data_IF_815977403764
#
_entry.id   IF_815977403764
#
_cell.length_a   1.000
_cell.length_b   1.000
_cell.length_c   1.000
_cell.angle_alpha   90.00
_cell.angle_beta   90.00
_cell.angle_gamma   90.00
#
_symmetry.space_group_name_H-M   'P 1'
#
loop_
_entity.id
_entity.type
_entity.pdbx_description
1 polymer ?
#
# COMPACT_ATOMS: atom_id res chain seq x y z
N UNK A 1 -0.25 -2.05 16.64
CA UNK A 1 -0.28 -1.90 15.36
C UNK A 1 -0.84 -0.39 14.98
N UNK A 2 0.50 0.33 14.49
CA UNK A 2 -0.29 1.93 14.18
C UNK A 2 -0.27 2.13 12.47
N UNK A 3 -0.88 2.96 12.64
CA UNK A 3 -1.22 3.70 11.20
C UNK A 3 -0.61 5.16 11.13
N UNK A 4 0.25 5.21 9.86
CA UNK A 4 0.87 6.29 9.46
C UNK A 4 0.33 6.89 8.35
N UNK A 5 0.22 8.12 8.20
CA UNK A 5 -0.37 9.19 7.08
C UNK A 5 0.95 9.49 6.26
N UNK A 6 1.19 9.76 5.11
CA UNK A 6 1.63 10.15 4.23
C UNK A 6 1.62 11.46 3.85
N UNK A 7 2.15 12.68 3.45
CA UNK A 7 1.84 13.74 2.41
C UNK A 7 2.68 13.85 1.39
N UNK A 8 1.88 14.83 0.51
CA UNK A 8 3.17 15.08 -0.77
C UNK A 8 4.36 15.50 -0.63
N UNK A 9 5.40 14.35 -1.57
CA UNK A 9 6.66 14.56 -2.06
C UNK A 9 6.63 15.76 -3.12
N UNK A 10 6.81 17.07 -2.79
CA UNK A 10 6.87 18.28 -3.71
C UNK A 10 8.22 18.32 -4.13
N UNK A 11 8.52 17.95 -5.38
CA UNK A 11 9.54 18.14 -5.84
C UNK A 11 10.68 19.83 -5.33
N UNK A 12 11.94 19.60 -4.95
CA UNK A 12 12.73 20.90 -5.05
C UNK A 12 13.14 20.80 -6.51
N UNK A 13 13.53 22.01 -6.45
CA UNK A 13 13.40 23.02 -8.12
C UNK A 13 15.14 22.70 -8.38
N UNK A 14 15.35 23.06 -9.69
CA UNK A 14 16.13 22.80 -11.02
C UNK A 14 17.02 23.58 -10.78
N UNK A 15 18.15 23.45 -10.88
CA UNK A 15 19.42 24.44 -11.37
C UNK A 15 20.96 23.73 -12.07
N UNK A 16 20.85 24.20 -13.01
CA UNK A 16 22.18 24.22 -14.42
C UNK A 16 22.77 22.24 -14.60
N UNK A 17 22.38 22.14 -15.83
CA UNK A 17 23.20 20.94 -16.10
C UNK A 17 24.30 21.09 -17.04
N UNK A 18 25.40 21.05 -16.70
CA UNK A 18 26.76 20.39 -17.53
C UNK A 18 26.81 19.26 -18.75
N UNK A 19 27.19 19.49 -19.75
CA UNK A 19 28.06 18.17 -20.58
C UNK A 19 27.82 17.13 -20.15
N UNK A 20 28.70 16.82 -19.33
CA UNK A 20 28.27 15.33 -18.42
C UNK A 20 26.79 15.01 -18.31
N UNK A 21 25.99 15.89 -17.79
CA UNK A 21 24.78 15.45 -16.94
C UNK A 21 23.88 15.31 -18.59
N UNK A 22 24.07 15.67 -19.95
CA UNK A 22 23.74 15.35 -20.83
C UNK A 22 23.37 13.95 -21.24
N UNK A 23 24.61 13.46 -20.95
CA UNK A 23 25.23 12.59 -21.32
C UNK A 23 24.85 11.14 -21.20
N UNK A 24 25.03 11.76 -19.92
CA UNK A 24 23.92 10.92 -18.25
C UNK A 24 22.55 10.29 -18.21
N UNK A 25 21.85 11.95 -18.93
CA UNK A 25 20.44 11.81 -19.09
C UNK A 25 20.02 10.80 -20.62
N UNK A 26 21.08 11.38 -21.78
CA UNK A 26 20.52 9.89 -22.61
C UNK A 26 20.89 8.51 -22.23
N UNK A 27 21.62 7.91 -20.94
CA UNK A 27 21.64 6.97 -20.71
C UNK A 27 20.68 6.17 -19.89
N UNK A 28 19.87 7.32 -19.45
CA UNK A 28 18.77 7.54 -18.37
C UNK A 28 17.38 6.70 -19.24
N UNK A 29 17.59 7.86 -20.49
CA UNK A 29 16.38 7.68 -21.63
C UNK A 29 16.86 6.68 -22.21
N UNK A 30 17.76 5.98 -22.86
CA UNK A 30 17.96 4.95 -23.37
C UNK A 30 18.00 3.40 -22.72
N UNK A 31 18.08 3.49 -20.99
CA UNK A 31 17.83 2.59 -20.03
C UNK A 31 16.19 2.73 -19.65
N UNK A 32 15.63 3.97 -19.77
CA UNK A 32 13.59 4.35 -19.93
C UNK A 32 13.48 3.07 -20.69
N UNK A 33 14.22 3.33 -22.30
CA UNK A 33 13.56 2.43 -22.91
C UNK A 33 13.71 1.30 -22.87
N UNK A 34 14.67 0.31 -22.13
CA UNK A 34 14.41 -0.98 -21.95
C UNK A 34 14.11 -1.28 -20.87
N UNK A 35 13.14 -0.62 -20.22
CA UNK A 35 12.14 -0.72 -18.90
C UNK A 35 10.92 -0.10 -18.96
N UNK A 36 10.14 -0.43 -19.89
CA UNK A 36 8.78 -0.29 -20.23
C UNK A 36 8.81 -1.97 -19.22
N UNK A 37 8.42 -1.66 -17.79
CA UNK A 37 8.02 -2.56 -17.02
C UNK A 37 7.30 -3.15 -17.22
N UNK A 38 6.93 -4.49 -17.55
CA UNK A 38 5.99 -5.66 -18.36
C UNK A 38 5.14 -5.45 -17.05
N UNK A 39 4.09 -5.32 -17.49
CA UNK A 39 3.29 -5.02 -16.48
C UNK A 39 2.73 -6.33 -16.16
N UNK A 40 2.97 -7.21 -14.81
CA UNK A 40 3.08 -8.15 -14.50
C UNK A 40 1.17 -8.64 -14.73
N UNK A 41 0.95 -9.56 -15.17
CA UNK A 41 -0.41 -10.22 -15.56
C UNK A 41 -1.29 -10.11 -14.39
N UNK A 42 -2.92 -9.59 -14.86
CA UNK A 42 -3.36 -9.79 -13.56
C UNK A 42 -3.94 -11.33 -12.77
N UNK A 43 -3.89 -11.66 -12.11
CA UNK A 43 -3.94 -12.45 -10.65
C UNK A 43 -2.85 -12.96 -10.75
N UNK A 44 -1.17 -12.83 -11.26
CA UNK A 44 0.03 -13.21 -11.11
C UNK A 44 0.76 -12.86 -9.48
N UNK A 45 0.97 -13.60 -8.60
CA UNK A 45 2.12 -12.98 -7.74
C UNK A 45 3.00 -12.28 -8.16
N UNK A 46 3.20 -11.27 -7.72
CA UNK A 46 4.72 -10.51 -7.55
C UNK A 46 5.10 -10.21 -6.94
N UNK A 47 4.78 -10.85 -5.53
CA UNK A 47 6.20 -10.83 -4.19
C UNK A 47 5.13 -11.53 -2.85
N UNK A 48 6.09 -11.57 -2.10
CA UNK A 48 5.18 -11.94 -1.18
C UNK A 48 5.92 -11.43 0.08
N UNK A 49 5.20 -10.98 1.33
CA UNK A 49 5.76 -10.19 2.53
C UNK A 49 5.27 -10.84 3.51
N UNK A 50 6.24 -10.86 4.55
CA UNK A 50 5.96 -11.75 5.51
C UNK A 50 5.77 -13.09 5.66
N UNK A 51 6.70 -13.62 4.77
CA UNK A 51 7.10 -14.87 4.59
C UNK A 51 5.97 -15.59 3.92
N UNK A 52 5.04 -14.73 3.81
CA UNK A 52 3.75 -16.13 3.72
C UNK A 52 2.76 -15.47 3.57
N UNK A 53 2.64 -14.02 2.62
CA UNK A 53 1.27 -13.05 2.12
C UNK A 53 1.63 -12.52 1.12
N UNK A 54 0.87 -13.71 -0.32
CA UNK A 54 1.38 -13.38 -1.94
C UNK A 54 0.42 -12.00 -1.84
N UNK A 55 1.37 -11.03 -2.39
CA UNK A 55 0.92 -10.22 -3.54
C UNK A 55 0.51 -10.28 -4.95
N UNK A 56 -0.72 -9.88 -5.29
CA UNK A 56 -1.16 -10.64 -6.62
C UNK A 56 -1.24 -9.20 -7.42
N UNK A 57 -0.80 -9.11 -8.61
CA UNK A 57 -0.79 -7.75 -9.51
C UNK A 57 -2.63 -8.02 -10.12
N UNK A 58 -2.98 -6.37 -9.73
CA UNK A 58 -4.18 -5.88 -9.73
C UNK A 58 -3.96 -5.48 -11.36
N UNK A 59 -3.19 -6.12 -12.60
CA UNK A 59 -2.86 -5.68 -13.88
C UNK A 59 -2.37 -4.26 -13.64
N UNK A 60 -3.59 -2.85 -13.75
CA UNK A 60 -2.52 -1.66 -13.86
C UNK A 60 -3.27 -0.96 -12.93
N UNK A 61 -2.90 0.54 -12.72
CA UNK A 61 -4.01 1.29 -11.42
C UNK A 61 -5.21 1.56 -11.84
N UNK A 62 -5.61 1.29 -13.14
CA UNK A 62 -7.10 1.52 -13.25
C UNK A 62 -8.18 0.33 -13.13
N UNK A 63 -7.21 -0.48 -13.20
CA UNK A 63 -8.00 -1.90 -12.90
C UNK A 63 -9.20 -1.96 -12.16
N UNK A 64 -10.53 -2.81 -12.38
CA UNK A 64 -11.26 -2.77 -11.70
C UNK A 64 -11.79 -4.22 -11.46
N UNK A 65 -11.92 -5.49 -10.73
CA UNK A 65 -12.28 -6.16 -11.20
C UNK A 65 -13.51 -7.25 -11.14
N UNK A 66 -14.09 -6.20 -10.06
CA UNK A 66 -15.27 -6.53 -9.67
C UNK A 66 -15.80 -8.18 -9.02
N UNK A 67 -14.33 -8.57 -9.04
CA UNK A 67 -14.50 -9.88 -8.21
C UNK A 67 -13.98 -10.13 -6.62
N UNK A 68 -15.07 -10.61 -5.75
CA UNK A 68 -14.64 -10.84 -4.12
C UNK A 68 -13.36 -11.36 -4.30
N UNK A 69 -12.92 -11.25 -2.84
CA UNK A 69 -11.77 -12.46 -2.49
C UNK A 69 -12.59 -12.13 -0.89
N UNK A 70 -12.46 -14.00 -1.12
CA UNK A 70 -12.55 -14.64 0.76
C UNK A 70 -12.11 -15.49 1.40
N UNK A 71 -11.49 -15.54 2.45
CA UNK A 71 -10.87 -15.89 2.92
C UNK A 71 -11.24 -16.94 4.38
N UNK A 72 -11.36 -17.82 4.59
CA UNK A 72 -12.61 -18.69 5.35
C UNK A 72 -13.49 -17.68 5.73
N UNK A 73 -14.19 -17.62 4.43
CA UNK A 73 -15.47 -17.52 4.56
C UNK A 73 -15.56 -15.31 4.79
N UNK A 74 -14.46 -15.23 5.15
CA UNK A 74 -14.35 -13.89 5.64
C UNK A 74 -13.92 -12.65 4.34
N UNK A 75 -14.64 -12.06 4.32
CA UNK A 75 -14.30 -11.18 3.03
C UNK A 75 -13.22 -10.24 3.15
N UNK A 76 -11.95 -9.75 1.90
CA UNK A 76 -10.86 -9.40 2.56
C UNK A 76 -11.31 -8.40 1.80
N UNK A 77 -11.64 -7.91 0.39
CA UNK A 77 -12.31 -6.99 -0.59
C UNK A 77 -11.75 -7.33 -1.70
N UNK A 78 -11.77 -6.35 -2.60
CA UNK A 78 -12.12 -6.76 -4.14
C UNK A 78 -10.00 -6.97 -4.78
N UNK A 79 -10.34 -7.85 -5.56
CA UNK A 79 -8.92 -8.53 -5.92
C UNK A 79 -8.43 -7.23 -6.79
N UNK A 80 -7.35 -7.29 -7.42
CA UNK A 80 -6.49 -7.06 -5.60
C UNK A 80 -6.11 -6.04 -5.53
N UNK A 81 -7.20 -4.90 -4.61
CA UNK A 81 -6.77 -3.96 -3.99
C UNK A 81 -6.49 -3.70 -3.03
N UNK A 82 -5.49 -2.46 -3.14
CA UNK A 82 -4.95 -2.38 -1.82
C UNK A 82 -5.21 -2.55 -0.16
N UNK A 83 -6.79 -2.29 -0.10
CA UNK A 83 -7.11 -2.58 0.95
C UNK A 83 -8.13 -4.10 0.96
N UNK A 84 -7.58 -4.74 -0.04
CA UNK A 84 -8.02 -6.02 0.12
C UNK A 84 -6.69 -6.39 0.71
N UNK A 85 -5.91 -6.53 0.20
CA UNK A 85 -4.05 -6.90 0.78
C UNK A 85 -3.69 -6.76 1.81
N UNK A 86 -4.31 -5.30 2.56
CA UNK A 86 -4.20 -4.79 3.92
C UNK A 86 -4.98 -5.82 4.88
N UNK A 87 -6.53 -5.89 4.21
CA UNK A 87 -7.08 -6.87 5.19
C UNK A 87 -6.49 -8.72 4.96
N UNK A 88 -6.33 -8.69 4.13
CA UNK A 88 -5.98 -10.14 4.19
C UNK A 88 -4.87 -10.34 4.98
N UNK A 89 -3.48 -9.70 4.44
CA UNK A 89 -2.23 -9.29 5.86
C UNK A 89 -2.96 -9.56 6.81
N UNK A 90 -3.70 -8.89 6.92
CA UNK A 90 -3.85 -8.58 8.52
C UNK A 90 -4.72 -10.31 9.01
N UNK A 91 -5.19 -10.62 8.66
CA UNK A 91 -5.78 -11.70 8.92
C UNK A 91 -4.72 -12.98 9.47
N UNK A 92 -3.97 -12.97 8.31
CA UNK A 92 -2.73 -13.97 7.63
C UNK A 92 -1.78 -13.57 8.99
N UNK A 93 -1.31 -12.61 9.70
CA UNK A 93 -0.26 -12.31 10.67
C UNK A 93 -0.68 -11.76 11.93
N UNK A 94 -1.82 -11.58 12.07
CA UNK A 94 -2.52 -11.08 13.18
C UNK A 94 -3.70 -11.92 13.92
N UNK A 95 -4.45 -12.63 12.90
CA UNK A 95 -5.56 -13.26 13.08
C UNK A 95 -7.09 -12.21 13.43
N UNK A 96 -6.44 -11.30 13.05
CA UNK A 96 -7.62 -10.37 12.98
C UNK A 96 -7.50 -9.89 11.96
N UNK A 97 -8.80 -8.76 11.75
CA UNK A 97 -9.43 -7.89 10.39
C UNK A 97 -9.75 -6.47 11.32
N UNK A 98 -10.18 -5.89 10.03
CA UNK A 98 -10.54 -4.82 10.05
C UNK A 98 -11.30 -3.99 9.29
N UNK A 99 -12.91 -3.28 9.54
CA UNK A 99 -14.38 -3.21 9.60
C UNK A 99 -13.97 -2.64 7.63
N UNK A 100 -15.19 -2.87 7.05
CA UNK A 100 -15.04 -2.27 5.81
C UNK A 100 -15.11 -0.29 5.54
N UNK A 101 -14.41 -0.10 4.69
CA UNK A 101 -13.70 1.18 4.46
C UNK A 101 -14.17 1.25 2.91
N UNK A 102 -14.98 2.58 2.33
CA UNK A 102 -15.01 2.81 1.00
C UNK A 102 -14.04 3.14 0.25
N UNK A 103 -13.31 3.73 0.81
CA UNK A 103 -11.48 3.81 0.24
C UNK A 103 -10.35 3.72 0.98
N UNK A 104 -9.06 3.74 0.56
CA UNK A 104 -8.38 3.48 1.52
C UNK A 104 -8.22 4.46 2.37
N UNK A 105 -8.01 5.85 1.97
CA UNK A 105 -7.64 7.14 2.91
C UNK A 105 -8.40 6.95 3.99
N UNK A 106 -10.14 6.65 4.02
CA UNK A 106 -11.07 6.16 5.01
C UNK A 106 -10.14 5.58 6.07
N UNK A 107 -9.29 4.64 5.81
CA UNK A 107 -8.95 3.83 7.19
C UNK A 107 -8.13 4.68 8.04
N UNK A 108 -7.72 6.27 7.50
CA UNK A 108 -7.05 7.27 8.32
C UNK A 108 -8.22 7.58 9.83
N UNK A 109 -9.24 7.83 9.19
CA UNK A 109 -10.56 8.30 10.22
C UNK A 109 -11.19 7.34 10.80
N UNK A 110 -11.39 6.23 9.81
CA UNK A 110 -12.77 5.55 10.55
C UNK A 110 -12.22 4.62 11.23
N UNK A 111 -11.19 4.27 11.03
CA UNK A 111 -10.21 2.66 11.64
C UNK A 111 -9.61 2.90 12.99
N UNK A 112 -10.24 2.49 14.14
CA UNK A 112 -10.20 2.78 15.43
C UNK A 112 -9.19 1.41 16.20
N UNK A 113 -9.56 0.02 15.54
CA UNK A 113 -9.62 -1.38 15.99
C UNK A 113 -9.36 -2.36 14.94
N UNK A 114 -8.24 -3.38 15.04
CA UNK A 114 -8.59 -4.38 14.63
C UNK A 114 -9.08 -4.83 15.22
N UNK A 115 -10.06 -6.41 15.11
CA UNK A 115 -11.09 -7.17 16.02
C UNK A 115 -10.44 -8.48 15.94
N UNK A 116 -9.50 -9.25 16.34
CA UNK A 116 -9.40 -10.64 16.49
C UNK A 116 -10.41 -11.41 16.08
N UNK A 117 -10.36 -12.39 15.05
CA UNK A 117 -11.49 -13.54 14.59
C UNK A 117 -12.51 -14.50 15.89
N UNK A 118 -11.05 -14.91 16.37
CA UNK A 118 -11.50 -15.99 17.53
C UNK A 118 -12.46 -15.48 18.21
N UNK A 119 -12.20 -14.32 19.58
CA UNK A 119 -13.13 -13.95 20.06
C UNK A 119 -13.31 -12.15 20.29
N UNK A 120 -13.36 -12.18 18.89
CA UNK A 120 -14.01 -10.81 18.49
C UNK A 120 -13.36 -9.75 19.21
N UNK A 121 -11.99 -10.02 20.12
CA UNK A 121 -11.10 -8.97 21.26
C UNK A 121 -10.52 -7.93 20.54
N UNK A 122 -10.94 -6.31 20.90
CA UNK A 122 -10.40 -5.06 19.68
C UNK A 122 -9.40 -5.03 20.55
N UNK A 123 -8.49 -4.25 19.14
CA UNK A 123 -7.09 -3.76 19.65
C UNK A 123 -6.96 -2.70 18.90
N UNK A 124 -6.50 -1.61 19.85
CA UNK A 124 -6.92 -0.17 19.32
C UNK A 124 -5.84 -0.06 18.11
N UNK A 125 -6.00 0.78 17.71
CA UNK A 125 -4.90 1.38 16.60
C UNK A 125 -4.61 2.81 16.95
N UNK A 126 -2.86 3.33 16.93
CA UNK A 126 -2.78 4.64 17.39
C UNK A 126 -2.21 5.46 16.24
N UNK A 127 -2.32 6.74 15.98
CA UNK A 127 -2.32 7.27 14.19
C UNK A 127 -1.29 8.52 15.18
N UNK A 128 -0.39 8.21 13.99
CA UNK A 128 0.46 8.66 13.57
C UNK A 128 1.09 9.62 12.16
N UNK A 129 0.96 10.87 12.27
CA UNK A 129 1.17 11.54 10.67
C UNK A 129 2.22 11.55 10.87
N UNK A 130 2.70 12.00 9.46
CA UNK A 130 4.10 11.66 8.98
C UNK A 130 4.78 12.96 8.90
N UNK A 131 6.18 12.78 9.60
CA UNK A 131 6.97 13.94 10.35
C UNK A 131 6.72 13.95 11.45
N UNK A 132 5.48 13.17 12.77
CA UNK A 132 5.95 13.05 13.61
C UNK A 132 6.73 12.19 14.66
N UNK A 133 6.95 13.02 15.58
CA UNK A 133 8.33 12.51 16.44
C UNK A 133 8.46 10.75 16.58
N UNK A 134 7.37 10.46 16.31
CA UNK A 134 6.92 8.60 16.29
C UNK A 134 7.48 8.13 14.59
N UNK A 135 8.84 7.46 15.52
CA UNK A 135 9.29 6.29 13.57
C UNK A 135 8.28 5.25 13.34
N UNK A 136 8.16 5.14 11.70
CA UNK A 136 7.61 4.02 11.90
C UNK A 136 8.34 2.68 12.55
N UNK A 137 6.74 1.65 13.03
CA UNK A 137 7.29 0.10 13.41
C UNK A 137 7.06 -0.47 11.83
N UNK A 138 7.70 -1.84 11.98
CA UNK A 138 7.15 -2.91 11.42
C UNK A 138 6.13 -3.72 11.64
N UNK A 139 5.31 -4.19 10.70
CA UNK A 139 3.85 -4.63 11.04
C UNK A 139 2.75 -3.43 11.05
N UNK A 140 2.91 -2.16 10.48
CA UNK A 140 1.85 -0.94 10.33
C UNK A 140 1.56 -0.39 9.20
N UNK A 141 0.43 0.04 9.16
CA UNK A 141 -0.36 0.61 7.96
C UNK A 141 0.55 1.95 7.54
N UNK A 142 0.39 2.40 6.35
CA UNK A 142 0.94 3.19 5.68
C UNK A 142 -0.08 3.47 4.95
N UNK A 143 -0.82 5.07 5.17
CA UNK A 143 -2.30 5.19 4.22
C UNK A 143 -1.46 6.94 3.31
N UNK A 144 -1.88 6.54 2.12
CA UNK A 144 -2.04 7.49 1.65
C UNK A 144 -3.17 8.43 1.07
N UNK A 145 -3.33 9.82 1.56
CA UNK A 145 -4.32 10.21 1.69
C UNK A 145 -4.89 10.42 -0.32
N UNK A 146 -5.60 10.67 -0.16
CA UNK A 146 -6.91 11.33 -1.43
C UNK A 146 -6.13 12.01 -2.30
N UNK A 147 -5.13 11.77 -4.03
CA UNK A 147 -4.71 12.28 -4.28
C UNK A 147 -4.97 12.81 -6.14
N UNK A 148 -4.62 13.65 -6.82
CA UNK A 148 -5.28 13.58 -8.19
C UNK A 148 -5.08 12.11 -9.25
N UNK A 149 -3.92 11.38 -8.55
CA UNK A 149 -3.75 10.29 -8.94
C UNK A 149 -4.02 9.17 -8.09
N UNK A 150 -3.98 8.88 -6.92
CA UNK A 150 -5.15 8.43 -6.73
C UNK A 150 -6.25 8.28 -5.63
N UNK A 151 -7.37 8.74 -6.56
CA UNK A 151 -8.46 9.25 -6.08
C UNK A 151 -9.32 8.57 -4.83
N UNK A 152 -8.99 7.25 -4.17
CA UNK A 152 -9.86 6.94 -3.16
C UNK A 152 -8.21 6.72 -2.42
N UNK A 153 -7.85 6.99 -2.30
CA UNK A 153 -5.91 7.17 -1.48
C UNK A 153 -4.97 5.64 -1.67
N UNK A 154 -4.64 5.55 -1.26
CA UNK A 154 -3.78 4.00 -0.85
C UNK A 154 -3.31 3.73 0.60
N UNK A 155 -3.43 2.26 0.87
CA UNK A 155 -2.98 1.55 1.81
C UNK A 155 -1.78 0.79 1.50
N UNK A 156 -0.40 0.74 2.35
CA UNK A 156 0.71 -0.20 2.44
C UNK A 156 0.83 -0.99 3.35
N UNK A 157 1.20 -2.03 3.64
CA UNK A 157 2.11 -2.53 5.03
C UNK A 157 3.63 -2.36 5.31
N UNK A 158 4.06 -1.03 5.96
CA UNK A 158 5.63 -1.24 6.45
C UNK A 158 5.79 -2.70 6.83
N UNK A 159 6.68 -3.30 5.85
CA UNK A 159 7.14 -4.59 6.86
C UNK A 159 8.57 -4.36 7.24
N UNK A 160 9.33 -3.72 6.82
CA UNK A 160 10.67 -3.49 7.26
C UNK A 160 11.01 -2.15 7.86
N UNK A 161 11.78 -1.21 8.50
CA UNK A 161 12.28 -0.22 9.16
C UNK A 161 13.42 -0.47 9.28
N UNK A 162 14.36 -0.05 8.49
CA UNK A 162 15.65 0.34 8.55
C UNK A 162 16.55 1.15 10.03
#
# INVERSE_FOLDING_TARGET
MIIYQCYNLVKSSKSEQSSIELSYLQLIRERRSLSEKEIAPYNVIVGVASLNVAAYSNGNDKYISNEDNYLYEIYMGMKWQCVEYARRWTLLRKSSIFESVNSADDMWNQLKYIERIIDKEKFSLKKHSNGSPNLPINESYLIYPIQKDMPYGHVAIIFEVL
#
